data_IF_232732387564
#
_entry.id   IF_232732387564
#
_cell.length_a   1.000
_cell.length_b   1.000
_cell.length_c   1.000
_cell.angle_alpha   90.00
_cell.angle_beta   90.00
_cell.angle_gamma   90.00
#
_symmetry.space_group_name_H-M   'P 1'
#
loop_
_entity.id
_entity.type
_entity.pdbx_description
1 polymer ?
#
# COMPACT_ATOMS: atom_id res chain seq x y z
N UNK A 1 -22.71 36.93 4.40
CA UNK A 1 -22.59 35.41 5.41
C UNK A 1 -21.03 34.59 4.45
N UNK A 2 -19.60 34.57 5.37
CA UNK A 2 -19.07 33.79 5.52
C UNK A 2 -19.48 32.19 5.22
N UNK A 3 -19.11 31.27 4.20
CA UNK A 3 -18.33 30.16 3.98
C UNK A 3 -17.84 29.95 2.35
N UNK A 4 -16.81 30.36 2.26
CA UNK A 4 -15.81 29.70 1.82
C UNK A 4 -16.06 28.45 1.17
N UNK A 5 -16.70 28.15 0.00
CA UNK A 5 -16.46 27.40 -1.59
C UNK A 5 -15.27 27.01 -1.68
N UNK A 6 -14.21 27.04 -1.20
CA UNK A 6 -13.53 26.52 -1.36
C UNK A 6 -12.82 25.16 -1.57
N UNK A 7 -13.61 24.87 -3.14
CA UNK A 7 -12.94 24.32 -3.75
C UNK A 7 -11.38 23.76 -3.29
N UNK A 8 -10.74 23.10 -2.17
CA UNK A 8 -9.60 22.40 -2.33
C UNK A 8 -9.74 21.29 -3.05
N UNK A 9 -9.78 21.74 -4.55
CA UNK A 9 -9.02 20.84 -5.49
C UNK A 9 -7.80 21.21 -5.01
N UNK A 10 -7.20 20.43 -4.39
CA UNK A 10 -5.65 20.00 -4.23
C UNK A 10 -5.35 19.88 -5.47
N UNK A 11 -4.00 20.71 -5.70
CA UNK A 11 -3.52 21.09 -7.17
C UNK A 11 -2.86 19.66 -7.11
N UNK A 12 -3.60 18.50 -7.65
CA UNK A 12 -2.84 17.36 -8.12
C UNK A 12 -1.90 17.83 -9.03
N UNK A 13 -0.71 17.69 -9.37
CA UNK A 13 0.28 18.16 -10.28
C UNK A 13 0.09 16.78 -11.30
N UNK A 14 0.51 16.70 -12.29
CA UNK A 14 0.85 16.33 -13.70
C UNK A 14 1.55 14.77 -12.84
N UNK A 15 2.65 15.04 -12.08
CA UNK A 15 3.55 14.14 -11.09
C UNK A 15 2.77 13.44 -9.99
N UNK A 16 1.18 13.43 -10.15
CA UNK A 16 0.91 13.19 -9.51
C UNK A 16 -0.35 12.54 -9.67
N UNK A 17 -0.82 12.95 -10.98
CA UNK A 17 -1.53 11.99 -11.95
C UNK A 17 -0.85 10.51 -12.69
N UNK A 18 0.34 10.64 -12.47
CA UNK A 18 1.46 9.36 -12.76
C UNK A 18 0.87 8.31 -11.65
N UNK A 19 0.42 7.38 -12.03
CA UNK A 19 1.19 6.30 -11.19
C UNK A 19 2.40 5.86 -10.69
N UNK A 20 2.64 5.29 -9.96
CA UNK A 20 3.56 5.09 -9.15
C UNK A 20 4.22 3.60 -10.16
N UNK A 21 5.74 3.78 -10.04
CA UNK A 21 5.81 2.75 -10.95
C UNK A 21 6.35 1.47 -9.81
N UNK A 22 6.91 0.35 -10.67
CA UNK A 22 6.95 -0.89 -9.88
C UNK A 22 8.49 -0.88 -9.04
N UNK A 23 9.29 -0.21 -9.20
CA UNK A 23 10.24 -0.30 -8.23
C UNK A 23 9.76 0.78 -7.02
N UNK A 24 9.31 1.77 -6.99
CA UNK A 24 8.59 2.32 -6.04
C UNK A 24 7.33 1.64 -5.27
N UNK A 25 6.80 0.93 -5.69
CA UNK A 25 5.44 0.05 -5.06
C UNK A 25 6.80 -1.07 -4.68
N UNK A 26 7.60 -1.90 -5.03
CA UNK A 26 8.28 -2.57 -4.60
C UNK A 26 8.65 -2.10 -3.21
N UNK A 27 9.54 -1.28 -3.27
CA UNK A 27 9.87 -0.46 -1.84
C UNK A 27 9.04 -0.18 -1.27
N UNK A 28 7.89 0.28 -1.08
CA UNK A 28 6.43 0.30 -0.36
C UNK A 28 5.90 -0.68 0.31
N UNK A 29 6.14 -1.99 -0.78
CA UNK A 29 5.80 -3.43 -0.07
C UNK A 29 6.40 -3.78 1.03
N UNK A 30 7.91 -3.66 0.71
CA UNK A 30 8.64 -4.03 1.77
C UNK A 30 8.73 -3.11 2.90
N UNK A 31 8.34 -1.70 3.08
CA UNK A 31 8.06 -1.06 4.42
C UNK A 31 6.25 -1.18 4.55
N UNK A 32 5.88 -1.70 4.00
CA UNK A 32 4.60 -2.37 4.94
C UNK A 32 4.61 -3.72 5.56
N UNK A 33 5.50 -4.68 4.65
CA UNK A 33 5.67 -5.83 5.44
C UNK A 33 6.45 -5.36 6.69
N UNK A 34 7.23 -4.74 7.03
CA UNK A 34 8.04 -4.38 8.02
C UNK A 34 7.51 -3.62 9.46
N UNK A 35 6.43 -2.53 8.71
CA UNK A 35 5.42 -1.63 9.41
C UNK A 35 4.33 -2.51 10.47
N UNK A 36 4.04 -3.12 9.32
CA UNK A 36 2.72 -4.52 9.73
C UNK A 36 3.11 -5.60 10.40
N UNK A 37 4.32 -5.90 10.53
CA UNK A 37 4.32 -7.29 11.79
C UNK A 37 4.03 -7.98 12.10
N UNK A 38 2.88 -7.49 13.22
CA UNK A 38 1.56 -7.91 13.10
C UNK A 38 0.56 -8.74 12.39
N UNK A 39 0.29 -7.91 11.72
CA UNK A 39 -0.63 -8.28 10.74
C UNK A 39 0.02 -10.01 9.56
N UNK A 40 1.37 -9.45 9.05
CA UNK A 40 2.02 -10.33 8.48
C UNK A 40 2.14 -11.41 9.36
N UNK A 41 2.50 -11.87 10.58
CA UNK A 41 2.36 -12.84 11.60
C UNK A 41 1.09 -13.45 11.62
N UNK A 42 -0.19 -12.72 11.75
CA UNK A 42 -1.89 -13.25 11.90
C UNK A 42 -2.15 -13.81 10.35
N UNK A 43 -1.43 -13.19 9.10
CA UNK A 43 -1.78 -13.55 7.60
C UNK A 43 -1.19 -14.84 7.66
N UNK A 44 0.04 -15.00 8.34
CA UNK A 44 0.83 -16.48 8.05
C UNK A 44 0.21 -17.42 8.89
N UNK A 45 -0.60 -17.22 10.43
CA UNK A 45 -1.52 -17.97 11.13
C UNK A 45 -2.31 -18.50 10.40
N UNK A 46 -2.94 -18.37 9.15
CA UNK A 46 -3.97 -18.55 8.34
C UNK A 46 -4.82 -17.26 8.54
N UNK A 47 -4.77 -16.21 8.82
CA UNK A 47 -6.02 -14.90 8.80
C UNK A 47 -6.00 -14.12 7.84
N UNK A 48 -6.44 -14.78 6.85
CA UNK A 48 -6.67 -13.85 5.35
C UNK A 48 -6.94 -12.23 5.21
N UNK A 49 -7.52 -11.65 6.57
CA UNK A 49 -8.36 -10.12 6.82
C UNK A 49 -7.19 -9.87 7.06
N UNK A 50 -6.34 -10.14 7.95
CA UNK A 50 -4.75 -9.18 8.02
C UNK A 50 -3.71 -9.11 6.77
N UNK A 51 -4.03 -9.90 5.67
CA UNK A 51 -3.90 -9.39 4.37
C UNK A 51 -4.11 -8.17 3.68
N UNK A 52 -5.70 -7.85 4.05
CA UNK A 52 -5.94 -6.92 3.80
C UNK A 52 -5.38 -5.74 4.48
N UNK A 53 -5.06 -6.07 5.94
CA UNK A 53 -4.66 -4.49 6.58
C UNK A 53 -2.86 -3.94 5.65
N UNK A 54 -2.25 -5.01 5.08
CA UNK A 54 -1.28 -4.51 4.69
C UNK A 54 -1.26 -4.26 3.71
N UNK A 55 -2.14 -4.85 2.80
CA UNK A 55 -2.82 -3.75 1.04
C UNK A 55 -3.31 -2.43 1.63
N UNK A 56 -4.13 -1.94 2.95
CA UNK A 56 -4.74 -0.50 2.98
C UNK A 56 -3.58 -0.20 3.87
N UNK A 57 -2.62 -0.85 4.17
CA UNK A 57 -1.16 0.74 4.40
C UNK A 57 -0.79 0.86 2.96
N UNK A 58 -0.13 -0.01 1.85
CA UNK A 58 -0.11 0.26 0.95
C UNK A 58 -0.67 1.38 0.02
N UNK A 59 -2.16 0.70 -0.27
CA UNK A 59 -3.05 2.10 -0.80
C UNK A 59 -2.67 3.47 0.26
N UNK A 60 -3.02 3.70 1.21
CA UNK A 60 -2.94 4.71 2.24
C UNK A 60 -1.19 5.59 1.61
N UNK A 61 -0.37 4.80 1.76
CA UNK A 61 0.99 5.51 1.56
C UNK A 61 0.85 6.30 0.17
N UNK A 62 0.67 5.31 -0.40
CA UNK A 62 0.74 5.71 -2.05
C UNK A 62 -0.68 6.76 -2.45
N UNK A 63 -1.56 7.03 -1.78
CA UNK A 63 -2.96 7.59 -1.71
C UNK A 63 -3.65 7.11 -2.89
N UNK A 64 -4.01 6.02 -3.25
CA UNK A 64 -4.18 5.02 -3.77
C UNK A 64 -4.35 5.27 -5.17
N UNK A 65 -2.62 5.48 -5.76
CA UNK A 65 -2.00 5.58 -6.88
C UNK A 65 -1.79 4.21 -7.68
N UNK A 66 -1.16 3.25 -6.11
CA UNK A 66 -0.69 1.48 -6.54
C UNK A 66 -1.67 1.07 -7.04
N UNK A 67 -1.10 0.18 -8.41
CA UNK A 67 -2.13 -1.14 -8.41
C UNK A 67 -2.21 -2.06 -7.71
N UNK A 68 -3.53 -2.39 -7.01
CA UNK A 68 -3.94 -3.53 -5.82
C UNK A 68 -3.56 -4.66 -5.64
N UNK A 69 -4.20 -5.24 -7.49
CA UNK A 69 -3.14 -6.20 -7.47
C UNK A 69 -1.50 -7.41 -7.63
N UNK A 70 -0.86 -5.92 -7.94
CA UNK A 70 0.37 -5.99 -8.25
C UNK A 70 1.10 -5.45 -6.73
N UNK A 71 0.48 -5.06 -5.94
CA UNK A 71 0.67 -4.72 -4.42
C UNK A 71 0.15 -6.28 -3.72
N UNK A 72 -0.54 -6.55 -4.16
CA UNK A 72 -1.01 -8.08 -3.95
C UNK A 72 0.38 -9.42 -4.15
N UNK A 73 0.53 -9.33 -5.07
CA UNK A 73 1.66 -10.01 -5.79
C UNK A 73 3.07 -9.74 -5.12
N UNK A 74 3.38 -8.83 -4.92
CA UNK A 74 4.47 -8.16 -4.50
C UNK A 74 4.79 -8.10 -3.14
N UNK A 75 3.48 -8.27 -2.62
CA UNK A 75 3.18 -8.26 -0.33
C UNK A 75 3.87 -10.33 -0.74
N UNK A 76 3.27 -10.45 -1.37
CA UNK A 76 3.15 -12.38 -0.85
C UNK A 76 4.01 -12.98 -1.49
N UNK A 77 5.04 -12.22 -2.43
CA UNK A 77 6.22 -12.37 -2.85
C UNK A 77 7.40 -12.13 -1.80
N UNK A 78 7.26 -11.35 -0.95
CA UNK A 78 8.13 -10.79 -0.25
C UNK A 78 7.73 -11.79 1.61
N UNK A 79 6.46 -11.90 1.38
CA UNK A 79 5.84 -12.77 2.66
C UNK A 79 6.57 -14.00 2.50
N UNK A 80 6.35 -14.50 1.68
CA UNK A 80 6.54 -16.11 0.84
C UNK A 80 8.76 -16.53 0.94
N UNK A 81 8.95 -15.43 0.28
CA UNK A 81 10.54 -15.53 0.36
C UNK A 81 11.26 -15.68 1.47
N UNK A 82 10.13 -15.02 3.15
CA UNK A 82 10.91 -15.10 4.25
C UNK A 82 10.17 -16.35 4.82
N UNK A 83 9.43 -17.25 4.18
CA UNK A 83 9.58 -18.66 4.68
C UNK A 83 10.58 -19.73 4.14
N UNK A 84 11.07 -18.86 3.38
CA UNK A 84 11.70 -20.47 3.05
C UNK A 84 13.69 -20.36 3.48
N UNK A 85 14.23 -20.12 4.43
CA UNK A 85 14.94 -20.37 4.97
C UNK A 85 14.72 -21.46 6.48
#
# INVERSE_FOLDING_TARGET
>A
MLDSGKRVGEFISEKDMQGIDESQLKEICIKAVNENGVAVKSYLEGKEKAFKSIIGYIMKETKGKADAQLATEIVKEIIGKGNIN
#
